data_IF_707287032374
#
_entry.id   IF_707287032374
#
_cell.length_a   1.000
_cell.length_b   1.000
_cell.length_c   1.000
_cell.angle_alpha   90.00
_cell.angle_beta   90.00
_cell.angle_gamma   90.00
#
_symmetry.space_group_name_H-M   'P 1'
#
loop_
_entity.id
_entity.type
_entity.pdbx_description
1 polymer ?
#
# COMPACT_ATOMS: atom_id res chain seq x y z
N UNK A 1 9.55 -56.68 -20.84
CA UNK A 1 9.74 -56.20 -19.18
C UNK A 1 10.78 -55.65 -18.60
N UNK A 2 10.61 -54.37 -18.32
CA UNK A 2 11.70 -53.10 -17.60
C UNK A 2 12.21 -53.84 -16.25
N UNK A 3 13.27 -54.08 -16.58
CA UNK A 3 14.08 -54.92 -15.69
C UNK A 3 14.65 -53.83 -14.40
N UNK A 4 13.66 -53.51 -13.31
CA UNK A 4 14.06 -52.74 -12.53
C UNK A 4 14.82 -52.49 -11.40
N UNK A 5 15.81 -53.84 -11.13
CA UNK A 5 16.74 -54.27 -10.26
C UNK A 5 18.21 -53.54 -11.00
N UNK A 6 18.11 -53.80 -12.05
CA UNK A 6 19.37 -53.50 -12.45
C UNK A 6 19.44 -51.87 -12.89
N UNK A 7 18.66 -50.94 -13.03
CA UNK A 7 18.88 -49.32 -13.15
C UNK A 7 19.52 -48.98 -11.90
N UNK A 8 18.64 -49.44 -10.50
CA UNK A 8 18.46 -49.11 -9.07
C UNK A 8 20.36 -49.20 -8.92
N UNK A 9 20.99 -50.50 -9.16
CA UNK A 9 22.33 -50.28 -9.02
C UNK A 9 23.45 -49.37 -10.31
N UNK A 10 23.03 -48.95 -11.40
CA UNK A 10 23.64 -47.72 -11.77
C UNK A 10 24.05 -46.65 -11.33
N UNK A 11 25.26 -46.54 -11.17
CA UNK A 11 25.29 -45.03 -10.76
C UNK A 11 25.25 -43.89 -11.63
N UNK A 12 25.10 -43.92 -12.99
CA UNK A 12 24.39 -43.39 -14.11
C UNK A 12 22.68 -42.35 -13.41
N UNK A 13 22.43 -43.88 -12.96
CA UNK A 13 20.65 -43.49 -12.90
C UNK A 13 20.41 -42.40 -11.68
N UNK A 14 21.38 -42.53 -10.67
CA UNK A 14 21.90 -42.14 -9.02
C UNK A 14 21.90 -40.65 -9.69
N UNK A 15 22.84 -40.09 -10.83
CA UNK A 15 23.06 -38.75 -11.19
C UNK A 15 22.15 -38.58 -11.46
N UNK A 16 20.95 -38.74 -12.25
CA UNK A 16 20.22 -38.06 -13.31
C UNK A 16 19.06 -38.03 -12.18
N UNK A 17 18.87 -39.55 -11.33
CA UNK A 17 17.49 -38.95 -10.40
C UNK A 17 18.28 -37.65 -9.32
N UNK A 18 19.30 -37.24 -8.72
CA UNK A 18 19.71 -36.26 -8.29
C UNK A 18 19.71 -34.84 -9.14
N UNK A 19 19.94 -34.96 -10.14
CA UNK A 19 19.76 -33.80 -11.07
C UNK A 19 17.82 -33.38 -10.88
N UNK A 20 17.38 -34.32 -11.74
CA UNK A 20 15.97 -34.16 -11.24
C UNK A 20 15.38 -33.58 -10.56
N UNK A 21 16.04 -34.19 -9.23
CA UNK A 21 15.52 -33.15 -7.46
C UNK A 21 16.26 -31.99 -7.57
N UNK A 22 17.28 -31.87 -7.78
CA UNK A 22 17.81 -30.53 -8.19
C UNK A 22 16.48 -29.66 -8.54
N UNK A 23 16.56 -29.75 -9.64
CA UNK A 23 15.96 -28.81 -10.75
C UNK A 23 14.36 -28.65 -9.98
N UNK A 24 13.69 -29.28 -9.49
CA UNK A 24 12.01 -29.50 -8.97
C UNK A 24 12.44 -28.79 -7.99
N UNK A 25 13.74 -28.76 -6.94
CA UNK A 25 13.75 -28.39 -5.58
C UNK A 25 13.93 -26.57 -6.06
N UNK A 26 15.07 -26.39 -6.87
CA UNK A 26 15.43 -24.91 -7.55
C UNK A 26 13.85 -24.35 -7.79
N UNK A 27 12.97 -25.28 -8.81
CA UNK A 27 12.21 -24.75 -9.56
C UNK A 27 11.03 -24.41 -8.35
N UNK A 28 10.50 -25.09 -7.11
CA UNK A 28 10.36 -24.77 -5.96
C UNK A 28 10.63 -23.80 -5.23
N UNK A 29 11.57 -22.83 -5.26
CA UNK A 29 12.14 -22.14 -4.57
C UNK A 29 12.12 -21.22 -5.02
N UNK A 30 12.06 -20.61 -6.52
CA UNK A 30 11.79 -19.54 -7.14
C UNK A 30 10.44 -19.37 -7.03
N UNK A 31 9.67 -20.11 -7.14
CA UNK A 31 7.99 -20.54 -7.66
C UNK A 31 7.67 -19.66 -5.70
N UNK A 32 8.09 -20.46 -4.35
CA UNK A 32 7.97 -19.37 -3.32
C UNK A 32 8.51 -18.06 -2.83
N UNK A 33 9.63 -17.88 -3.49
CA UNK A 33 10.31 -16.60 -3.65
C UNK A 33 9.42 -15.49 -4.53
N UNK A 34 9.22 -16.20 -5.70
CA UNK A 34 8.18 -14.90 -6.43
C UNK A 34 6.72 -14.79 -5.87
N UNK A 35 6.42 -15.75 -5.26
CA UNK A 35 4.79 -15.42 -4.58
C UNK A 35 5.02 -14.92 -2.92
N UNK A 36 6.48 -14.92 -2.04
CA UNK A 36 6.55 -13.97 -1.04
C UNK A 36 6.86 -12.64 -1.89
N UNK A 37 7.38 -12.75 -2.92
CA UNK A 37 7.58 -11.37 -3.39
C UNK A 37 6.06 -10.49 -4.20
N UNK A 38 5.09 -11.38 -4.37
CA UNK A 38 3.88 -10.74 -4.88
C UNK A 38 2.84 -10.29 -3.58
N UNK A 39 2.89 -10.96 -2.18
CA UNK A 39 2.66 -10.73 -1.65
C UNK A 39 3.05 -9.18 -0.68
N UNK A 40 4.38 -9.06 -0.54
CA UNK A 40 4.33 -7.44 -0.84
C UNK A 40 3.58 -6.54 -1.30
N UNK A 41 3.25 -6.83 -2.52
CA UNK A 41 2.71 -6.07 -3.65
C UNK A 41 1.16 -5.86 -3.43
N UNK A 42 0.44 -5.84 -2.03
CA UNK A 42 -0.61 -5.69 -1.36
C UNK A 42 -1.20 -4.25 -1.95
N UNK A 43 -1.32 -3.90 -2.65
CA UNK A 43 -2.40 -2.86 -2.81
C UNK A 43 -2.81 -1.98 -1.46
N UNK A 44 -2.05 -1.37 -1.35
CA UNK A 44 -2.19 -0.33 -0.10
C UNK A 44 -3.51 0.07 0.33
N UNK A 45 -4.06 -0.38 1.46
CA UNK A 45 -5.79 0.11 1.36
C UNK A 45 -5.82 1.31 1.75
N UNK A 46 -6.02 2.01 0.05
CA UNK A 46 -6.06 3.16 0.03
C UNK A 46 -7.82 3.73 1.35
N UNK A 47 -7.27 5.15 1.90
CA UNK A 47 -7.91 5.34 2.99
C UNK A 47 -8.54 4.68 3.99
N UNK A 48 -7.09 4.14 4.80
CA UNK A 48 -7.07 3.51 6.17
C UNK A 48 -6.86 4.83 7.10
N UNK A 49 -8.46 5.76 7.76
CA UNK A 49 -7.83 6.90 8.14
C UNK A 49 -7.45 6.12 10.00
N UNK A 50 -6.42 7.01 10.11
CA UNK A 50 -5.38 6.62 11.69
C UNK A 50 -6.06 7.53 12.69
N UNK A 51 -6.86 8.62 12.40
CA UNK A 51 -7.33 9.58 13.41
C UNK A 51 -7.94 10.37 12.97
N UNK A 52 -8.96 11.23 13.98
CA UNK A 52 -9.58 12.51 13.67
C UNK A 52 -9.32 13.76 15.03
N UNK A 53 -8.96 14.76 14.62
CA UNK A 53 -8.61 15.59 15.34
C UNK A 53 -9.94 16.94 15.28
N UNK A 54 -10.50 17.74 16.29
CA UNK A 54 -11.19 18.21 16.19
C UNK A 54 -10.62 19.80 17.22
N UNK A 55 -10.79 20.50 16.41
CA UNK A 55 -9.60 21.79 16.65
C UNK A 55 -10.59 22.91 17.47
N UNK A 56 -11.75 22.48 17.63
CA UNK A 56 -12.66 23.30 18.67
C UNK A 56 -13.72 24.18 17.79
N UNK A 57 -13.26 25.52 16.67
CA UNK A 57 -12.86 26.21 16.07
C UNK A 57 -14.12 25.91 14.81
N UNK A 58 -14.85 24.65 15.31
CA UNK A 58 -15.37 23.69 13.67
C UNK A 58 -14.60 23.65 12.36
N UNK A 59 -13.68 23.39 13.34
CA UNK A 59 -12.53 22.32 12.09
C UNK A 59 -12.34 20.86 12.67
N UNK A 60 -12.16 20.52 11.50
CA UNK A 60 -12.39 18.56 11.52
C UNK A 60 -10.95 18.25 10.88
N UNK A 61 -10.27 17.73 11.70
CA UNK A 61 -8.98 17.14 10.64
C UNK A 61 -9.17 15.60 10.59
N UNK A 62 -8.83 15.04 9.67
CA UNK A 62 -8.82 13.61 9.09
C UNK A 62 -7.33 13.13 8.66
N UNK A 63 -6.91 11.82 9.41
CA UNK A 63 -5.71 11.32 9.21
C UNK A 63 -5.80 10.22 8.41
N UNK A 64 -4.99 9.67 7.54
CA UNK A 64 -4.43 8.91 6.59
C UNK A 64 -3.31 8.20 6.64
N UNK A 65 -3.38 6.83 6.94
CA UNK A 65 -2.05 6.42 6.96
C UNK A 65 -2.60 5.83 5.96
N UNK A 66 -1.93 5.53 4.78
CA UNK A 66 -2.43 4.69 3.64
C UNK A 66 -1.26 3.03 3.80
N UNK A 67 -0.42 3.62 3.92
CA UNK A 67 0.80 2.45 3.60
C UNK A 67 1.05 2.04 5.07
N UNK A 68 0.23 1.93 6.19
CA UNK A 68 0.65 1.36 7.10
C UNK A 68 1.93 1.67 8.03
N UNK A 69 2.39 2.60 7.93
CA UNK A 69 3.82 2.75 8.73
C UNK A 69 3.77 3.48 10.13
N UNK A 70 2.55 3.72 10.68
CA UNK A 70 2.20 4.57 11.55
C UNK A 70 2.65 5.72 11.54
N UNK A 71 2.74 6.45 10.35
CA UNK A 71 2.72 7.92 9.85
C UNK A 71 1.66 8.20 8.98
N UNK A 72 1.35 9.68 9.12
CA UNK A 72 -0.21 9.65 8.22
C UNK A 72 0.87 10.44 7.11
N UNK A 73 0.36 9.27 5.88
CA UNK A 73 0.58 9.97 4.55
C UNK A 73 -0.47 11.24 4.01
N UNK A 74 -1.69 11.36 4.19
CA UNK A 74 -2.32 12.41 3.57
C UNK A 74 -3.26 12.96 5.12
N UNK A 75 -4.13 13.93 4.90
CA UNK A 75 -4.85 14.59 5.55
C UNK A 75 -6.32 15.76 5.00
N UNK A 76 -7.03 15.49 5.53
CA UNK A 76 -7.98 16.20 5.18
C UNK A 76 -8.80 17.44 6.12
N UNK A 77 -8.40 18.64 6.55
CA UNK A 77 -9.26 19.62 6.89
C UNK A 77 -10.55 20.05 6.21
N UNK A 78 -11.54 19.75 7.26
CA UNK A 78 -13.10 19.97 6.92
C UNK A 78 -13.73 20.58 7.97
N UNK A 79 -14.15 21.99 7.26
CA UNK A 79 -15.42 22.95 8.26
C UNK A 79 -16.54 22.21 8.27
N UNK A 80 -17.36 22.94 9.53
CA UNK A 80 -18.56 22.37 10.20
C UNK A 80 -19.26 23.39 9.59
N UNK A 81 -20.50 22.87 8.90
CA UNK A 81 -21.61 23.88 8.24
C UNK A 81 -22.05 24.34 9.00
N UNK A 82 -23.74 24.82 8.49
CA UNK A 82 -24.10 25.99 9.50
C UNK A 82 -25.70 25.56 10.13
N UNK A 83 -25.17 23.58 9.85
CA UNK A 83 -25.86 23.08 10.81
C UNK A 83 -24.89 22.27 11.82
N UNK A 84 -24.00 22.53 11.88
CA UNK A 84 -22.65 21.76 12.40
C UNK A 84 -22.54 20.53 12.27
N UNK A 85 -22.60 20.35 10.95
CA UNK A 85 -22.23 18.96 10.63
C UNK A 85 -21.06 19.44 9.70
N UNK A 86 -19.98 17.99 9.81
CA UNK A 86 -18.98 17.99 8.59
C UNK A 86 -19.52 18.22 7.24
N UNK A 87 -18.55 18.98 6.40
CA UNK A 87 -18.85 19.87 4.89
C UNK A 87 -18.91 17.92 4.61
N UNK A 88 -19.37 18.27 3.29
CA UNK A 88 -18.76 16.91 2.74
C UNK A 88 -17.91 16.92 1.85
N UNK A 89 -17.26 18.00 1.68
CA UNK A 89 -16.28 18.47 1.01
C UNK A 89 -15.13 19.04 1.99
N UNK A 90 -13.60 19.00 1.73
CA UNK A 90 -12.67 19.25 2.64
C UNK A 90 -12.55 20.22 2.44
N UNK A 91 -11.74 21.35 3.04
CA UNK A 91 -11.13 23.15 2.62
C UNK A 91 -9.88 22.51 2.27
N UNK A 92 -9.09 21.99 2.93
CA UNK A 92 -7.42 21.63 2.68
C UNK A 92 -7.47 20.36 2.39
N UNK A 93 -6.70 19.50 1.96
CA UNK A 93 -6.04 18.80 2.32
C UNK A 93 -4.35 18.57 1.95
N UNK A 94 -3.84 17.98 2.47
CA UNK A 94 -2.10 17.87 2.20
C UNK A 94 -1.88 15.94 2.14
N UNK A 95 -1.11 16.09 1.40
CA UNK A 95 -0.12 14.59 0.98
C UNK A 95 1.39 15.16 1.38
N UNK A 96 2.05 14.18 2.15
CA UNK A 96 3.37 14.10 1.83
C UNK A 96 3.52 12.49 1.09
N UNK A 97 4.20 12.88 -0.58
CA UNK A 97 4.57 12.03 -1.09
C UNK A 97 5.60 11.07 -1.17
N UNK A 98 6.38 12.33 -0.51
CA UNK A 98 7.97 11.11 -0.37
C UNK A 98 8.30 11.07 1.06
N UNK A 99 7.11 11.29 2.20
CA UNK A 99 7.06 10.63 3.64
C UNK A 99 8.67 11.59 4.16
N UNK A 100 9.07 12.70 3.59
CA UNK A 100 10.21 13.22 4.36
C UNK A 100 9.57 14.53 5.43
N UNK A 101 8.67 14.46 5.70
CA UNK A 101 7.86 15.66 6.68
C UNK A 101 7.21 16.53 5.71
N UNK A 102 8.03 17.01 4.79
CA UNK A 102 7.19 18.54 3.96
C UNK A 102 5.72 17.69 2.81
N UNK A 103 4.92 18.69 3.69
CA UNK A 103 3.39 18.41 3.13
C UNK A 103 3.57 19.55 1.72
N UNK A 104 2.80 18.43 0.93
CA UNK A 104 1.93 19.30 -0.46
C UNK A 104 0.93 19.90 0.50
N UNK A 105 0.33 20.89 0.40
CA UNK A 105 -1.32 21.45 1.06
C UNK A 105 -1.50 22.23 -0.65
N UNK A 106 -2.97 21.44 -0.42
CA UNK A 106 -4.23 21.88 -1.29
C UNK A 106 -5.21 22.64 -0.61
N UNK A 107 -5.36 24.08 -1.33
CA UNK A 107 -6.40 24.85 -1.04
C UNK A 107 -7.98 24.41 -2.20
N UNK A 108 -9.06 23.81 -2.04
CA UNK A 108 -10.42 24.12 -2.95
C UNK A 108 -10.86 25.58 -2.31
N UNK A 109 -10.49 26.55 -3.24
CA UNK A 109 -10.82 27.74 -3.28
C UNK A 109 -12.00 28.54 -3.44
N UNK A 110 -13.05 27.25 -3.78
CA UNK A 110 -14.38 27.24 -4.32
C UNK A 110 -15.48 26.78 -2.71
N UNK A 111 -14.56 25.80 -2.08
CA UNK A 111 -15.04 25.36 -1.23
C UNK A 111 -16.77 24.33 -1.91
N UNK A 112 -16.51 24.30 -3.09
CA UNK A 112 -17.72 23.09 -3.72
C UNK A 112 -17.15 22.17 -4.20
N UNK A 113 -15.93 21.08 -3.45
CA UNK A 113 -15.63 19.89 -3.75
C UNK A 113 -15.76 19.15 -4.63
N UNK A 114 -15.94 20.34 -5.88
CA UNK A 114 -15.29 19.54 -7.50
C UNK A 114 -13.51 19.54 -7.80
N UNK A 115 -13.33 18.43 -7.53
CA UNK A 115 -11.70 18.21 -8.03
C UNK A 115 -11.72 18.62 -8.79
N UNK A 116 -10.04 19.08 -9.35
CA UNK A 116 -9.96 20.19 -10.25
C UNK A 116 -9.78 21.82 -10.42
N UNK A 117 -10.16 22.41 -9.04
CA UNK A 117 -10.62 23.44 -9.17
C UNK A 117 -9.68 24.17 -7.78
N UNK A 118 -8.70 22.81 -7.52
CA UNK A 118 -7.48 23.03 -6.18
C UNK A 118 -6.27 23.92 -6.14
N UNK A 119 -6.06 24.95 -5.63
CA UNK A 119 -4.34 25.38 -5.98
C UNK A 119 -3.67 24.66 -4.78
N UNK A 120 -2.28 25.07 -5.00
CA UNK A 120 -1.01 24.57 -3.99
C UNK A 120 -1.24 25.70 -3.13
N UNK A 121 -1.61 25.42 -1.68
CA UNK A 121 -1.30 26.31 -0.68
C UNK A 121 0.41 26.69 -0.80
N UNK A 122 1.03 27.97 -1.27
CA UNK A 122 2.10 28.09 -0.58
C UNK A 122 1.97 29.05 0.43
N UNK A 123 3.04 28.78 1.70
CA UNK A 123 2.99 29.72 2.17
C UNK A 123 4.33 30.80 2.10
#
# INVERSE_FOLDING_TARGET
>A
MFNLKKRLTDPGYWLYAALIYLLFSVGLLVVTFLDAKAAELTPVKANTQCGTLNHGNGLIENLYDENQDGTPDRFTLTGLDRTSQPRQHPLFYGQDENQDGEWTVWIDRKEDGINGNEEIYQQ
#
